data_IF_179628056275
#
_entry.id   IF_179628056275
#
_cell.length_a   1.000
_cell.length_b   1.000
_cell.length_c   1.000
_cell.angle_alpha   90.00
_cell.angle_beta   90.00
_cell.angle_gamma   90.00
#
_symmetry.space_group_name_H-M   'P 1'
#
loop_
_entity.id
_entity.type
_entity.pdbx_description
1 polymer ?
#
# COMPACT_ATOMS: atom_id res chain seq x y z
N UNK A 1 -16.78 27.03 -18.98
CA UNK A 1 -15.00 26.18 -18.22
C UNK A 1 -15.34 24.89 -18.76
N UNK A 2 -14.47 24.65 -19.77
CA UNK A 2 -14.35 23.12 -20.47
C UNK A 2 -14.40 21.94 -18.98
N UNK A 3 -15.84 21.24 -19.14
CA UNK A 3 -15.79 20.07 -18.32
C UNK A 3 -14.98 18.62 -18.79
N UNK A 4 -14.10 18.55 -18.04
CA UNK A 4 -13.37 17.09 -18.28
C UNK A 4 -13.71 15.85 -17.30
N UNK A 5 -13.64 14.68 -18.76
CA UNK A 5 -13.54 13.47 -18.54
C UNK A 5 -12.51 12.93 -17.78
N UNK A 6 -12.51 12.29 -16.64
CA UNK A 6 -11.33 11.53 -15.61
C UNK A 6 -10.80 10.17 -16.14
N UNK A 7 -9.85 10.28 -16.72
CA UNK A 7 -9.24 8.90 -17.41
C UNK A 7 -8.06 8.74 -16.04
N UNK A 8 -7.91 9.18 -15.39
CA UNK A 8 -6.60 8.73 -14.34
C UNK A 8 -7.51 9.24 -12.72
N UNK A 9 -6.59 8.85 -11.29
CA UNK A 9 -6.90 9.67 -10.53
C UNK A 9 -7.09 11.06 -10.37
N UNK A 10 -7.82 11.65 -9.06
CA UNK A 10 -8.77 13.11 -9.00
C UNK A 10 -7.17 14.34 -9.07
N UNK A 11 -6.87 13.03 -7.66
CA UNK A 11 -5.47 13.98 -7.34
C UNK A 11 -4.32 14.30 -8.44
N UNK A 12 -3.57 13.28 -9.36
CA UNK A 12 -2.94 13.12 -10.28
C UNK A 12 -3.58 14.19 -11.45
N UNK A 13 -4.78 14.42 -11.75
CA UNK A 13 -5.73 15.32 -12.80
C UNK A 13 -5.46 16.51 -12.21
N UNK A 14 -5.84 16.81 -10.85
CA UNK A 14 -5.38 18.24 -10.31
C UNK A 14 -4.19 18.90 -10.56
N UNK A 15 -2.97 18.17 -10.07
CA UNK A 15 -1.93 18.57 -10.23
C UNK A 15 -1.25 18.73 -11.81
N UNK A 16 -1.74 17.77 -12.75
CA UNK A 16 -1.71 18.33 -13.77
C UNK A 16 -2.60 19.71 -14.35
N UNK A 17 -3.22 20.08 -14.07
CA UNK A 17 -3.78 21.31 -13.93
C UNK A 17 -3.43 22.51 -13.79
N UNK A 18 -3.05 22.27 -12.43
CA UNK A 18 -2.48 23.01 -11.56
C UNK A 18 -0.69 23.43 -12.48
N UNK A 19 0.18 22.22 -12.41
CA UNK A 19 1.44 22.47 -13.63
C UNK A 19 0.81 23.32 -15.08
N UNK A 20 -0.03 23.46 -15.88
CA UNK A 20 -0.65 24.12 -16.52
C UNK A 20 -1.29 25.26 -16.30
N UNK A 21 -1.16 25.68 -15.12
CA UNK A 21 -1.97 27.42 -14.50
C UNK A 21 -2.51 27.47 -14.37
N UNK A 22 -3.48 26.68 -14.54
CA UNK A 22 -4.91 26.86 -14.34
C UNK A 22 -5.46 27.59 -12.86
N UNK A 23 -6.64 28.51 -12.55
CA UNK A 23 -6.79 28.82 -11.76
C UNK A 23 -6.61 28.25 -10.68
N UNK A 24 -6.41 28.15 -9.50
CA UNK A 24 -7.53 27.46 -7.75
C UNK A 24 -8.89 27.82 -8.14
N UNK A 25 -9.72 27.02 -8.14
CA UNK A 25 -10.99 27.29 -8.51
C UNK A 25 -11.86 27.23 -6.80
N UNK A 26 -11.63 26.39 -5.76
CA UNK A 26 -10.97 26.57 -3.91
C UNK A 26 -9.99 25.91 -3.53
N UNK A 27 -10.01 26.08 -2.41
CA UNK A 27 -9.16 25.99 -1.29
C UNK A 27 -9.56 24.86 -0.42
N UNK A 28 -9.69 23.58 -0.15
CA UNK A 28 -10.04 23.09 0.82
C UNK A 28 -9.04 22.65 2.37
N UNK A 29 -9.33 22.45 3.36
CA UNK A 29 -8.39 22.08 4.78
C UNK A 29 -9.06 20.55 5.25
N UNK A 30 -8.08 19.95 5.17
CA UNK A 30 -8.54 18.70 5.86
C UNK A 30 -7.75 18.11 6.78
N UNK A 31 -8.42 17.36 8.16
CA UNK A 31 -7.45 16.87 9.27
C UNK A 31 -6.52 15.63 8.35
N UNK A 32 -5.35 15.37 8.63
CA UNK A 32 -5.12 13.91 8.66
C UNK A 32 -4.76 13.45 9.90
N UNK A 33 -5.49 12.27 10.36
CA UNK A 33 -5.03 11.62 11.09
C UNK A 33 -4.10 10.18 11.46
N UNK A 34 -3.21 10.49 12.31
CA UNK A 34 -1.88 9.59 12.55
C UNK A 34 -1.65 9.39 13.92
N UNK A 35 -1.27 7.74 14.21
CA UNK A 35 -0.74 7.89 15.34
C UNK A 35 1.04 7.63 15.76
N UNK A 36 1.59 8.39 14.77
CA UNK A 36 3.00 8.34 14.14
C UNK A 36 3.74 9.99 14.82
N UNK A 37 4.68 9.97 15.27
CA UNK A 37 5.39 11.35 15.44
C UNK A 37 6.18 11.69 14.57
N UNK A 38 5.80 12.57 13.89
CA UNK A 38 6.10 13.13 12.31
C UNK A 38 6.53 14.82 12.81
N UNK A 39 7.71 15.13 12.44
CA UNK A 39 8.41 16.17 12.27
C UNK A 39 8.39 17.02 11.07
N UNK A 40 8.99 18.42 11.50
CA UNK A 40 8.63 19.08 9.84
C UNK A 40 7.29 19.84 9.23
N UNK A 41 7.20 20.68 8.37
CA UNK A 41 6.44 20.98 7.34
C UNK A 41 6.86 20.21 6.33
N UNK A 42 6.05 20.00 4.78
CA UNK A 42 6.65 19.90 3.47
C UNK A 42 5.16 20.97 2.88
N UNK A 43 5.82 21.73 2.70
CA UNK A 43 4.92 23.25 1.43
C UNK A 43 5.52 22.74 0.13
N UNK A 44 6.71 22.64 0.06
CA UNK A 44 7.73 22.68 -1.70
C UNK A 44 7.13 21.40 -2.18
N UNK A 45 7.51 21.25 -3.31
CA UNK A 45 7.83 20.68 -4.20
C UNK A 45 6.32 19.36 -3.82
N UNK A 46 5.32 19.77 -3.62
CA UNK A 46 3.59 19.22 -3.30
C UNK A 46 3.02 19.85 -4.61
N UNK A 47 2.81 20.49 -5.36
CA UNK A 47 2.11 20.74 -6.17
C UNK A 47 1.08 21.89 -5.61
N UNK A 48 -0.14 21.59 -6.11
CA UNK A 48 -1.75 22.05 -5.52
C UNK A 48 -1.52 21.63 -4.05
N UNK A 49 -1.21 21.04 -3.16
CA UNK A 49 -1.42 20.26 -2.05
C UNK A 49 0.04 21.00 -1.06
N UNK A 50 -0.17 21.24 -0.05
CA UNK A 50 0.63 21.45 1.27
C UNK A 50 0.29 20.91 2.45
N UNK A 51 1.12 20.06 2.93
CA UNK A 51 1.15 19.08 4.39
C UNK A 51 1.66 20.18 5.48
N UNK A 52 0.56 20.71 6.00
CA UNK A 52 0.74 21.84 6.97
C UNK A 52 0.82 20.69 8.39
N UNK A 53 2.04 20.96 9.13
CA UNK A 53 2.36 20.03 10.31
C UNK A 53 1.62 20.64 11.84
N UNK A 54 0.84 20.19 12.18
CA UNK A 54 -0.03 20.87 13.27
C UNK A 54 1.51 20.16 14.82
N UNK A 55 1.59 21.11 15.39
CA UNK A 55 2.05 21.58 16.77
C UNK A 55 1.18 20.89 17.34
N UNK A 56 1.75 19.38 17.79
CA UNK A 56 0.69 18.30 18.69
C UNK A 56 1.42 18.12 20.20
N UNK A 57 0.84 17.95 20.76
CA UNK A 57 1.78 16.97 22.02
C UNK A 57 2.11 15.31 21.24
N UNK A 58 3.22 14.32 22.07
CA UNK A 58 3.63 13.69 21.81
C UNK A 58 2.49 12.53 21.15
N UNK A 59 2.77 11.79 20.33
CA UNK A 59 2.51 10.45 19.48
C UNK A 59 2.16 9.66 20.54
N UNK A 60 0.67 9.14 20.62
CA UNK A 60 0.41 8.23 21.68
C UNK A 60 0.26 7.09 20.41
N UNK A 61 0.52 5.56 20.79
CA UNK A 61 0.66 4.59 19.24
C UNK A 61 -0.95 4.33 19.71
N UNK A 62 -1.17 4.06 18.66
CA UNK A 62 -2.58 3.36 18.62
C UNK A 62 -3.72 4.86 18.79
N UNK A 63 -3.18 5.87 18.99
CA UNK A 63 -4.65 6.79 19.00
C UNK A 63 -4.27 8.07 17.98
N UNK A 64 -5.22 7.48 17.15
CA UNK A 64 -5.16 8.32 16.04
C UNK A 64 -5.87 9.98 16.40
N UNK A 65 -4.58 11.15 15.93
CA UNK A 65 -5.53 12.56 16.11
C UNK A 65 -4.50 12.99 14.70
N UNK A 66 -5.44 14.23 14.64
CA UNK A 66 -4.82 15.00 13.71
C UNK A 66 -3.00 15.67 13.50
N UNK A 67 -2.32 15.19 12.91
CA UNK A 67 -0.81 15.61 12.83
C UNK A 67 -0.76 16.38 11.43
N UNK A 68 -1.42 16.68 10.71
CA UNK A 68 -1.48 17.77 9.34
C UNK A 68 -2.90 18.25 9.62
N UNK A 69 -2.57 18.96 8.76
CA UNK A 69 -3.72 19.83 7.69
C UNK A 69 -2.94 19.75 6.34
N UNK A 70 -3.91 18.89 5.60
CA UNK A 70 -3.56 18.84 4.05
C UNK A 70 -4.19 20.07 3.51
N UNK A 71 -4.06 21.04 3.39
CA UNK A 71 -4.37 22.07 2.37
C UNK A 71 -4.43 21.75 0.63
N UNK A 72 -5.52 21.28 0.22
CA UNK A 72 -5.76 20.97 -1.32
C UNK A 72 -6.10 22.16 -2.22
N UNK A 73 -5.47 22.58 -2.70
CA UNK A 73 -6.13 23.23 -3.58
C UNK A 73 -6.89 22.86 -5.11
N UNK A 74 -7.93 22.86 -5.43
CA UNK A 74 -8.64 22.17 -6.87
C UNK A 74 -8.68 22.80 -8.36
N UNK A 75 -7.93 22.46 -8.84
CA UNK A 75 -7.83 22.85 -10.46
C UNK A 75 -8.73 22.59 -11.09
N UNK A 76 -9.47 21.35 -11.12
CA UNK A 76 -10.45 20.78 -11.91
C UNK A 76 -11.66 20.68 -11.04
N UNK A 77 -12.85 20.79 -11.67
CA UNK A 77 -13.96 20.81 -11.67
C UNK A 77 -14.84 19.23 -12.59
N UNK A 78 -15.19 18.26 -11.51
CA UNK A 78 -15.91 17.24 -11.99
C UNK A 78 -17.38 17.28 -12.15
N UNK A 79 -17.39 17.46 -13.44
CA UNK A 79 -19.30 17.19 -14.00
C UNK A 79 -19.42 15.59 -14.07
N UNK A 80 -20.35 15.24 -13.44
CA UNK A 80 -20.82 13.82 -13.43
C UNK A 80 -22.06 14.13 -14.42
N UNK A 81 -22.28 13.62 -15.70
CA UNK A 81 -23.68 13.96 -16.33
C UNK A 81 -24.30 12.65 -16.77
N UNK A 82 -26.06 12.84 -16.78
CA UNK A 82 -26.54 11.91 -16.75
C UNK A 82 -26.37 10.57 -18.02
N UNK A 83 -25.28 11.23 -18.94
CA UNK A 83 -25.08 10.66 -20.15
C UNK A 83 -23.68 9.59 -19.50
N UNK A 84 -22.73 10.04 -18.07
CA UNK A 84 -21.59 9.82 -17.95
C UNK A 84 -22.12 8.24 -17.53
N UNK A 85 -23.36 8.47 -17.07
CA UNK A 85 -23.96 7.56 -15.89
C UNK A 85 -24.20 6.38 -16.45
N UNK A 86 -24.57 6.15 -17.57
CA UNK A 86 -24.50 5.52 -18.85
C UNK A 86 -23.27 4.52 -19.12
N UNK A 87 -22.25 4.53 -18.98
CA UNK A 87 -20.90 4.42 -19.06
C UNK A 87 -20.29 3.52 -17.80
N UNK A 88 -19.74 2.31 -17.68
CA UNK A 88 -19.64 1.96 -16.33
C UNK A 88 -17.64 2.15 -16.83
N UNK A 89 -17.40 3.02 -16.00
CA UNK A 89 -16.13 3.39 -15.81
C UNK A 89 -15.77 2.94 -14.05
N UNK A 90 -14.84 2.38 -14.25
CA UNK A 90 -14.37 1.23 -12.80
C UNK A 90 -12.42 1.36 -12.90
N UNK A 91 -11.83 1.91 -14.32
CA UNK A 91 -10.65 1.98 -14.11
C UNK A 91 -9.71 2.47 -13.10
N UNK A 92 -10.69 3.73 -12.52
CA UNK A 92 -9.88 4.67 -11.68
C UNK A 92 -10.54 4.18 -10.58
N UNK A 93 -10.96 3.68 -10.12
CA UNK A 93 -12.09 3.64 -8.98
C UNK A 93 -11.00 2.89 -7.78
N UNK A 94 -11.49 3.50 -6.83
CA UNK A 94 -10.33 2.59 -5.61
C UNK A 94 -11.12 3.21 -4.21
N UNK A 95 -12.25 2.71 -4.10
CA UNK A 95 -12.69 2.78 -2.82
C UNK A 95 -12.63 4.45 -2.23
N UNK A 96 -12.29 5.57 -2.38
CA UNK A 96 -12.09 6.69 -1.83
C UNK A 96 -12.52 8.00 -2.52
N UNK A 97 -12.06 9.01 -1.94
CA UNK A 97 -12.07 10.26 -2.51
C UNK A 97 -10.97 10.71 -3.02
N UNK A 98 -10.55 12.44 -3.20
CA UNK A 98 -9.34 13.09 -3.56
C UNK A 98 -8.63 12.98 -2.66
N UNK A 99 -9.08 13.34 -1.56
CA UNK A 99 -8.54 13.49 -0.21
C UNK A 99 -7.52 12.32 0.47
N UNK A 100 -8.35 11.02 0.36
CA UNK A 100 -8.24 9.64 0.78
C UNK A 100 -7.02 9.40 -0.72
N UNK A 101 -6.71 9.71 -2.02
CA UNK A 101 -5.55 9.52 -2.69
C UNK A 101 -4.35 10.07 -2.35
N UNK A 102 -4.34 11.37 -1.68
CA UNK A 102 -3.40 11.69 -1.38
C UNK A 102 -3.31 11.25 0.28
N UNK A 103 -3.48 11.24 0.69
CA UNK A 103 -3.65 10.03 2.55
C UNK A 103 -2.53 8.89 1.98
N UNK A 104 -2.95 8.29 1.09
CA UNK A 104 -2.27 6.67 0.71
C UNK A 104 -1.44 6.92 0.54
N UNK A 105 -1.20 7.55 -0.72
CA UNK A 105 0.01 8.02 -1.40
C UNK A 105 1.29 8.42 -0.06
N UNK A 106 0.90 9.61 0.47
CA UNK A 106 1.61 9.77 1.51
C UNK A 106 1.86 9.03 2.95
N UNK A 107 0.87 8.20 3.34
CA UNK A 107 1.06 6.54 3.77
C UNK A 107 2.35 5.77 3.60
N UNK A 108 1.88 6.00 2.16
CA UNK A 108 3.04 4.56 1.35
C UNK A 108 4.29 5.42 1.42
N UNK A 109 4.51 6.45 0.98
CA UNK A 109 5.81 7.27 1.03
C UNK A 109 6.69 7.30 2.78
N UNK A 110 5.63 7.32 3.73
CA UNK A 110 6.14 8.06 4.79
C UNK A 110 6.20 6.26 5.75
N UNK A 111 5.83 5.48 5.18
CA UNK A 111 5.49 4.10 5.96
C UNK A 111 4.55 4.16 7.34
N UNK A 112 3.58 4.92 7.20
CA UNK A 112 2.89 5.44 8.56
C UNK A 112 1.69 5.17 8.40
N UNK A 113 0.96 5.17 9.57
CA UNK A 113 -0.48 5.25 9.28
C UNK A 113 -1.05 6.24 9.46
N UNK A 114 -2.07 6.79 7.87
CA UNK A 114 -2.12 8.22 8.08
C UNK A 114 -3.63 7.68 7.34
N UNK A 115 -4.71 8.42 7.85
CA UNK A 115 -6.25 8.50 6.61
C UNK A 115 -6.45 10.32 6.79
N UNK A 116 -7.11 10.63 5.77
CA UNK A 116 -7.81 11.75 5.53
C UNK A 116 -9.34 11.81 6.69
N UNK A 117 -9.71 13.09 7.63
CA UNK A 117 -10.78 13.18 7.94
C UNK A 117 -11.95 14.07 7.08
N UNK A 118 -12.75 14.36 7.65
CA UNK A 118 -14.10 15.79 6.97
C UNK A 118 -13.17 16.86 6.98
N UNK A 119 -13.65 17.81 5.90
CA UNK A 119 -13.01 19.43 5.75
C UNK A 119 -13.41 20.19 6.96
N UNK A 120 -12.40 20.94 6.94
CA UNK A 120 -12.39 21.71 8.38
C UNK A 120 -12.64 23.08 8.23
N UNK A 121 -11.84 23.54 6.89
CA UNK A 121 -11.86 24.84 6.33
C UNK A 121 -12.16 25.15 4.66
N UNK A 122 -12.77 25.91 4.11
CA UNK A 122 -13.15 26.39 2.44
C UNK A 122 -12.34 27.86 2.56
N UNK A 123 -11.41 27.99 1.83
CA UNK A 123 -11.12 29.60 1.40
C UNK A 123 -11.68 29.67 -0.34
N UNK A 124 -12.60 30.11 -0.57
CA UNK A 124 -13.49 31.04 -1.35
C UNK A 124 -12.41 31.75 -2.24
N UNK A 125 -12.35 31.56 -3.41
CA UNK A 125 -11.57 32.77 -4.49
C UNK A 125 -12.17 33.51 -5.23
N UNK A 126 -12.17 34.93 -4.92
CA UNK A 126 -12.82 36.18 -5.64
C UNK A 126 -12.37 37.16 -5.35
N UNK A 127 -13.14 38.50 -5.54
CA UNK A 127 -12.58 39.63 -5.04
C UNK A 127 -13.70 39.73 -3.74
N UNK A 128 -14.61 39.48 -3.57
CA UNK A 128 -15.42 38.53 -2.04
C UNK A 128 -14.68 38.00 -1.60
N UNK A 129 -13.70 37.44 -1.53
CA UNK A 129 -12.90 35.90 -1.01
C UNK A 129 -12.79 36.01 -0.14
N UNK A 130 -13.17 34.92 1.31
CA UNK A 130 -12.76 35.17 2.96
C UNK A 130 -11.32 34.40 3.37
N UNK A 131 -10.35 35.60 3.38
CA UNK A 131 -9.06 35.15 3.13
C UNK A 131 -8.75 34.44 4.40
N UNK A 132 -9.79 34.16 5.59
CA UNK A 132 -9.68 33.61 6.58
C UNK A 132 -10.41 32.38 6.65
N UNK A 133 -11.00 31.68 5.59
CA UNK A 133 -11.41 30.68 5.29
C UNK A 133 -13.12 30.80 5.95
N UNK A 134 -13.84 29.87 5.73
CA UNK A 134 -14.99 29.92 6.50
C UNK A 134 -14.89 28.11 6.76
N UNK A 135 -15.06 28.36 8.16
CA UNK A 135 -15.08 26.80 8.66
C UNK A 135 -16.42 25.89 8.40
N UNK A 136 -15.57 24.80 8.31
CA UNK A 136 -16.55 23.93 7.52
C UNK A 136 -16.80 22.93 8.80
N UNK A 137 -18.07 22.17 9.47
CA UNK A 137 -18.10 21.29 10.38
C UNK A 137 -19.21 20.34 10.02
N UNK A 138 -19.05 19.96 8.40
CA UNK A 138 -19.74 19.32 7.31
C UNK A 138 -19.58 17.86 7.59
N UNK A 139 -20.46 17.42 7.96
CA UNK A 139 -20.35 15.72 9.09
C UNK A 139 -20.76 14.54 8.28
N UNK A 140 -19.94 14.80 6.93
CA UNK A 140 -20.51 13.32 5.66
C UNK A 140 -18.94 12.58 6.66
N UNK A 141 -18.16 12.84 7.21
CA UNK A 141 -17.21 11.57 7.47
C UNK A 141 -17.08 11.51 8.90
N UNK A 142 -16.81 10.31 9.54
CA UNK A 142 -16.53 10.21 11.36
C UNK A 142 -14.96 10.44 11.55
N UNK A 143 -14.46 10.84 12.35
CA UNK A 143 -12.68 10.66 12.31
C UNK A 143 -12.24 9.17 12.29
N UNK A 144 -11.30 9.32 11.49
CA UNK A 144 -10.54 7.48 11.58
C UNK A 144 -10.05 7.25 12.60
N UNK A 145 -10.56 6.34 13.15
CA UNK A 145 -10.14 6.24 14.90
C UNK A 145 -9.41 4.49 14.34
N UNK A 146 -8.03 4.51 14.98
CA UNK A 146 -7.54 3.11 15.03
C UNK A 146 -7.87 1.76 15.71
N UNK A 147 -8.63 1.01 14.92
CA UNK A 147 -9.16 -0.15 15.93
C UNK A 147 -7.59 -0.91 16.19
N UNK A 148 -7.88 -0.76 17.46
CA UNK A 148 -6.64 -1.63 18.52
C UNK A 148 -6.91 -3.01 19.16
N UNK A 149 -6.38 -3.87 18.94
CA UNK A 149 -6.43 -4.97 19.72
C UNK A 149 -5.76 -5.50 20.98
N UNK A 150 -6.18 -6.40 21.72
CA UNK A 150 -5.61 -6.83 23.30
C UNK A 150 -3.89 -6.47 22.90
N UNK A 151 -3.15 -6.92 22.14
CA UNK A 151 -1.99 -7.10 22.15
C UNK A 151 -0.98 -5.76 22.05
N UNK A 152 0.14 -5.87 22.19
CA UNK A 152 1.26 -5.21 21.95
C UNK A 152 1.40 -4.89 19.82
N UNK A 153 2.05 -3.69 20.27
CA UNK A 153 1.86 -3.27 18.35
C UNK A 153 2.63 -4.10 17.84
N UNK A 154 1.68 -4.44 16.49
CA UNK A 154 1.91 -5.47 15.23
C UNK A 154 3.03 -4.34 14.37
N UNK A 155 2.78 -3.42 14.55
CA UNK A 155 4.08 -2.74 13.30
C UNK A 155 4.41 -1.56 14.25
N UNK A 156 5.34 -1.68 15.26
CA UNK A 156 6.11 -0.96 16.08
C UNK A 156 6.97 0.18 14.89
N UNK A 157 6.94 0.02 13.83
CA UNK A 157 7.79 1.28 13.03
C UNK A 157 6.86 2.06 12.29
N UNK A 158 5.35 1.78 12.74
CA UNK A 158 4.79 2.79 12.23
C UNK A 158 3.86 3.69 12.93
N UNK A 159 4.46 3.61 14.40
CA UNK A 159 3.86 4.12 15.27
C UNK A 159 5.08 5.02 16.26
N UNK A 160 4.21 6.10 16.95
CA UNK A 160 4.98 6.19 18.27
C UNK A 160 5.69 7.02 18.45
N UNK A 161 6.75 7.63 19.49
CA UNK A 161 7.38 8.91 19.91
C UNK A 161 8.91 8.55 19.95
N UNK A 162 9.23 7.43 19.46
CA UNK A 162 10.63 6.93 19.63
C UNK A 162 10.98 6.56 17.75
N UNK A 163 10.12 6.94 16.82
CA UNK A 163 10.20 7.00 15.49
C UNK A 163 10.12 7.95 15.08
N UNK A 164 10.90 9.17 14.75
CA UNK A 164 10.58 10.32 14.28
C UNK A 164 11.03 10.14 12.44
N UNK A 165 9.64 10.42 11.77
CA UNK A 165 9.46 10.60 10.46
C UNK A 165 9.95 12.11 10.16
N UNK A 166 10.64 12.67 9.31
CA UNK A 166 10.63 13.94 8.48
C UNK A 166 10.49 14.02 7.49
N UNK A 167 9.41 14.70 7.72
CA UNK A 167 8.37 14.85 5.90
C UNK A 167 8.85 14.97 5.02
N UNK A 168 9.98 16.15 5.02
CA UNK A 168 10.38 17.17 4.28
C UNK A 168 11.55 15.90 3.36
N UNK A 169 11.71 14.72 3.93
CA UNK A 169 12.72 13.96 3.35
C UNK A 169 11.79 12.72 2.65
N UNK A 170 10.89 11.99 4.04
CA UNK A 170 9.97 10.94 3.25
C UNK A 170 9.06 10.70 2.09
N UNK A 171 8.64 12.58 2.15
CA UNK A 171 7.22 12.88 1.53
C UNK A 171 7.93 13.19 -0.22
N UNK A 172 9.27 12.72 -0.06
CA UNK A 172 10.04 13.16 -1.78
C UNK A 172 9.64 12.61 -2.91
N UNK A 173 8.97 11.19 -3.09
CA UNK A 173 8.61 10.58 -4.14
C UNK A 173 7.43 11.05 -4.54
N UNK A 174 6.29 11.58 -3.85
CA UNK A 174 5.04 12.29 -3.87
C UNK A 174 5.24 13.54 -5.15
N UNK A 175 6.14 14.35 -4.94
CA UNK A 175 6.61 14.87 -6.07
C UNK A 175 6.68 14.99 -7.39
N UNK A 176 6.73 13.44 -7.73
CA UNK A 176 7.23 12.50 -9.21
C UNK A 176 5.86 12.03 -9.22
N UNK A 177 4.81 12.68 -8.71
CA UNK A 177 3.16 11.70 -9.15
C UNK A 177 2.79 12.30 -10.50
N UNK A 178 3.24 13.79 -11.01
CA UNK A 178 2.70 14.66 -12.20
C UNK A 178 3.61 13.84 -13.26
N UNK A 179 4.58 13.43 -13.11
CA UNK A 179 5.82 12.48 -14.12
C UNK A 179 5.48 11.12 -14.78
N UNK A 180 4.40 10.38 -14.02
CA UNK A 180 4.16 9.06 -14.39
C UNK A 180 3.01 9.27 -15.27
N UNK A 181 2.34 7.78 -15.94
CA UNK A 181 1.39 7.99 -17.07
C UNK A 181 -0.07 7.89 -16.57
N UNK A 182 -0.72 8.02 -16.85
CA UNK A 182 -2.46 8.27 -15.80
C UNK A 182 -2.57 6.61 -15.45
N UNK A 183 -2.40 5.49 -16.18
CA UNK A 183 -2.97 4.70 -15.64
C UNK A 183 -1.38 3.85 -14.50
N UNK A 184 -0.69 3.95 -14.59
CA UNK A 184 0.84 4.28 -13.71
C UNK A 184 -0.14 4.93 -12.11
N UNK A 185 -1.14 6.08 -12.48
CA UNK A 185 -1.09 6.59 -11.10
C UNK A 185 -2.37 6.12 -10.63
N UNK A 186 -3.55 5.75 -11.69
CA UNK A 186 -4.26 4.77 -10.92
C UNK A 186 -4.08 3.27 -10.32
N UNK A 187 -3.08 3.13 -11.08
CA UNK A 187 -2.59 1.45 -10.69
C UNK A 187 -1.48 1.85 -9.13
N UNK A 188 -0.89 2.82 -8.86
CA UNK A 188 -0.15 3.32 -7.44
C UNK A 188 -0.98 3.98 -6.68
N UNK A 189 -1.69 4.36 -7.01
CA UNK A 189 -2.91 4.92 -5.91
C UNK A 189 -3.97 3.92 -5.42
N UNK A 190 -4.72 2.98 -6.46
CA UNK A 190 -4.82 1.09 -5.32
C UNK A 190 -4.23 0.85 -4.67
N UNK A 191 -2.95 0.62 -4.87
CA UNK A 191 -1.64 -0.24 -4.20
C UNK A 191 -1.46 0.59 -2.93
N UNK A 192 -1.61 1.90 -3.02
CA UNK A 192 -1.40 2.89 -2.44
C UNK A 192 -2.32 3.24 -1.11
N UNK A 193 -3.48 2.60 -1.46
CA UNK A 193 -4.88 2.47 -0.22
C UNK A 193 -4.82 1.34 -0.22
N UNK A 194 -4.59 -0.57 -0.68
CA UNK A 194 -4.66 -1.22 -0.05
C UNK A 194 -3.49 -1.24 0.81
N UNK A 195 -1.95 -0.30 0.89
CA UNK A 195 -1.45 -0.32 1.60
C UNK A 195 -1.75 0.36 3.26
N UNK A 196 -2.04 1.36 2.70
CA UNK A 196 -2.95 2.34 3.57
C UNK A 196 -3.80 1.39 4.60
N UNK A 197 -4.93 0.90 4.15
CA UNK A 197 -5.86 0.26 4.64
C UNK A 197 -5.48 -0.92 5.63
N UNK A 198 -4.06 -1.72 4.87
CA UNK A 198 -3.89 -2.88 5.74
C UNK A 198 -2.99 -2.39 7.11
N UNK A 199 -2.46 -1.05 7.02
CA UNK A 199 -1.70 -0.70 8.04
C UNK A 199 -2.68 0.37 9.38
N UNK A 200 -4.15 0.61 8.71
CA UNK A 200 -4.58 0.89 9.52
C UNK A 200 -5.65 -0.23 10.49
N UNK A 201 -5.64 -1.20 9.83
CA UNK A 201 -6.48 -2.24 10.45
C UNK A 201 -5.23 -3.42 11.62
N UNK A 202 -4.07 -3.16 11.01
CA UNK A 202 -3.29 -4.37 11.17
C UNK A 202 -3.10 -4.43 12.93
N UNK A 203 -3.22 -3.75 13.98
CA UNK A 203 -3.16 -3.94 14.90
C UNK A 203 -4.51 -4.75 16.22
N UNK A 204 -5.93 -4.59 14.76
CA UNK A 204 -7.14 -5.35 15.21
C UNK A 204 -7.31 -6.72 14.46
N UNK A 205 -6.82 -6.90 13.77
CA UNK A 205 -7.11 -7.94 12.48
C UNK A 205 -5.95 -8.07 11.50
N UNK A 206 -5.01 -8.52 12.49
CA UNK A 206 -3.30 -9.18 11.41
C UNK A 206 -3.60 -9.81 10.36
N UNK A 207 -4.78 -10.76 10.00
CA UNK A 207 -4.56 -11.42 9.62
C UNK A 207 -5.59 -10.94 7.87
N UNK A 208 -6.33 -10.04 8.08
CA UNK A 208 -6.70 -9.14 7.00
C UNK A 208 -5.56 -8.34 6.52
N UNK A 209 -5.23 -7.73 7.12
CA UNK A 209 -3.88 -6.84 6.88
C UNK A 209 -2.80 -7.35 6.17
N UNK A 210 -2.45 -8.82 6.40
CA UNK A 210 -1.76 -9.75 5.56
C UNK A 210 -2.46 -9.98 4.29
N UNK A 211 -3.85 -10.26 4.03
CA UNK A 211 -4.50 -10.01 2.35
C UNK A 211 -4.09 -8.66 2.12
N UNK A 212 -4.38 -7.07 2.26
CA UNK A 212 -4.39 -6.13 2.29
C UNK A 212 -2.86 -6.21 1.82
N UNK A 213 -1.76 -6.48 2.49
CA UNK A 213 -0.26 -6.06 1.66
C UNK A 213 -0.55 -7.09 0.57
N UNK A 214 -0.49 -8.22 0.59
CA UNK A 214 -0.56 -9.23 -0.73
C UNK A 214 -1.05 -8.27 -1.70
N UNK A 215 -2.48 -7.81 -2.11
CA UNK A 215 -3.11 -7.56 -2.65
C UNK A 215 -2.25 -6.08 -3.28
N UNK A 216 -1.76 -5.54 -2.14
CA UNK A 216 -1.24 -4.04 -3.11
C UNK A 216 -0.42 -4.30 -3.54
N UNK A 217 0.83 -5.25 -3.38
CA UNK A 217 1.90 -5.75 -4.17
C UNK A 217 0.99 -6.73 -5.62
N UNK A 218 -0.08 -7.28 -5.60
CA UNK A 218 -0.56 -7.91 -6.60
C UNK A 218 -1.20 -6.99 -7.50
N UNK A 219 -1.71 -6.08 -6.81
CA UNK A 219 -2.26 -5.00 -7.77
C UNK A 219 -1.15 -4.00 -8.60
N UNK A 220 0.18 -4.01 -7.90
CA UNK A 220 1.51 -3.72 -8.66
C UNK A 220 1.93 -4.60 -9.81
N UNK A 221 2.15 -5.17 -9.28
CA UNK A 221 2.39 -6.82 -10.22
C UNK A 221 1.63 -7.02 -11.09
N UNK A 222 0.83 -6.77 -11.46
CA UNK A 222 -0.27 -6.91 -12.57
C UNK A 222 -0.60 -6.14 -13.63
N UNK A 223 0.01 -4.42 -12.79
CA UNK A 223 0.02 -3.37 -13.69
C UNK A 223 1.78 -3.59 -14.34
N UNK A 224 2.41 -3.86 -13.45
CA UNK A 224 3.99 -3.46 -14.32
C UNK A 224 4.02 -4.75 -15.35
N UNK A 225 3.36 -5.95 -15.58
CA UNK A 225 4.25 -6.74 -16.43
C UNK A 225 2.61 -7.41 -16.98
N UNK A 226 2.47 -7.08 -18.13
CA UNK A 226 1.57 -7.70 -19.29
C UNK A 226 2.31 -8.75 -20.37
N UNK A 227 3.60 -8.76 -19.63
CA UNK A 227 4.44 -9.69 -21.22
C UNK A 227 3.43 -10.95 -21.17
N UNK A 228 3.30 -11.68 -22.38
CA UNK A 228 3.32 -13.22 -22.88
C UNK A 228 4.52 -13.82 -22.44
N UNK A 229 4.63 -14.18 -20.87
CA UNK A 229 5.27 -15.21 -20.83
C UNK A 229 4.61 -17.24 -21.27
N UNK A 230 5.87 -17.56 -21.93
CA UNK A 230 5.18 -19.02 -22.53
C UNK A 230 4.39 -20.13 -21.13
N UNK A 231 3.22 -20.36 -21.94
CA UNK A 231 2.84 -21.34 -20.97
C UNK A 231 3.51 -22.12 -20.06
N UNK A 232 4.44 -23.09 -21.26
CA UNK A 232 5.30 -23.75 -20.27
C UNK A 232 6.39 -23.60 -19.45
N UNK A 233 6.62 -22.58 -20.10
CA UNK A 233 7.77 -22.36 -19.14
C UNK A 233 7.27 -21.72 -17.66
N UNK A 234 5.83 -21.32 -17.64
CA UNK A 234 5.27 -21.14 -16.22
C UNK A 234 4.91 -22.29 -15.52
N UNK A 235 4.27 -23.33 -16.09
CA UNK A 235 3.44 -24.74 -15.76
C UNK A 235 5.38 -25.49 -15.08
N UNK A 236 6.21 -25.31 -15.53
CA UNK A 236 7.83 -26.45 -15.21
C UNK A 236 8.05 -25.20 -14.45
N UNK A 237 8.02 -24.08 -14.22
CA UNK A 237 8.67 -23.16 -12.92
C UNK A 237 7.85 -23.17 -11.89
N UNK A 238 6.25 -23.24 -11.85
CA UNK A 238 5.89 -23.04 -11.11
C UNK A 238 4.96 -24.21 -10.21
N UNK A 239 4.74 -25.29 -11.06
CA UNK A 239 4.05 -26.83 -11.01
C UNK A 239 4.83 -27.58 -11.81
N UNK A 240 6.31 -28.29 -11.48
CA UNK A 240 7.05 -29.15 -12.07
C UNK A 240 6.63 -30.53 -12.54
N UNK A 241 5.75 -31.07 -11.59
CA UNK A 241 5.02 -31.75 -11.89
C UNK A 241 4.31 -32.17 -12.03
N UNK A 242 3.12 -31.10 -12.50
CA UNK A 242 1.89 -31.12 -13.32
C UNK A 242 2.94 -31.14 -14.98
N UNK A 243 3.51 -30.61 -14.84
CA UNK A 243 4.49 -30.38 -16.28
C UNK A 243 5.04 -31.87 -16.72
N UNK A 244 5.48 -32.55 -15.65
CA UNK A 244 5.66 -33.85 -15.87
C UNK A 244 5.20 -34.93 -16.48
N UNK A 245 3.59 -34.80 -15.58
CA UNK A 245 2.56 -35.47 -16.00
C UNK A 245 2.22 -34.93 -17.52
N UNK A 246 1.79 -33.69 -17.53
CA UNK A 246 1.96 -33.54 -19.10
C UNK A 246 2.61 -33.71 -20.10
N UNK A 247 3.48 -33.93 -20.16
CA UNK A 247 4.61 -34.34 -21.28
C UNK A 247 4.99 -36.01 -20.94
N UNK A 248 4.63 -36.54 -19.99
CA UNK A 248 4.19 -38.02 -19.79
C UNK A 248 3.23 -39.24 -19.92
N UNK A 249 2.13 -38.30 -20.34
CA UNK A 249 0.82 -38.74 -21.02
C UNK A 249 0.95 -39.13 -22.46
N UNK A 250 1.71 -38.69 -23.36
CA UNK A 250 1.83 -39.39 -24.81
C UNK A 250 0.68 -38.46 -26.03
N UNK A 251 0.22 -38.04 -25.25
CA UNK A 251 -0.52 -36.86 -26.39
C UNK A 251 -0.48 -35.56 -25.86
N UNK A 252 0.58 -34.60 -27.09
CA UNK A 252 1.13 -33.60 -27.63
C UNK A 252 -0.37 -32.27 -27.31
N UNK A 253 -1.52 -32.83 -28.24
CA UNK A 253 -2.34 -32.14 -28.19
C UNK A 253 -3.37 -32.29 -26.90
N UNK A 254 -3.50 -32.96 -26.04
CA UNK A 254 -4.03 -32.45 -24.79
C UNK A 254 -3.01 -32.57 -23.77
N UNK A 255 -1.67 -32.33 -23.97
CA UNK A 255 -1.07 -32.47 -22.80
C UNK A 255 -0.49 -30.19 -23.00
N UNK A 256 -1.14 -29.71 -24.39
CA UNK A 256 -0.96 -28.14 -24.82
C UNK A 256 -2.21 -27.89 -23.88
N UNK A 257 -3.23 -28.33 -24.39
CA UNK A 257 -4.71 -28.00 -23.44
C UNK A 257 -4.45 -27.75 -21.95
N UNK A 258 -4.00 -28.64 -21.44
CA UNK A 258 -3.92 -29.04 -19.76
C UNK A 258 -2.91 -27.78 -19.40
N UNK A 259 -1.38 -28.10 -20.06
CA UNK A 259 -0.53 -26.85 -19.64
C UNK A 259 -1.24 -25.47 -19.94
N UNK A 260 -1.68 -24.70 -20.74
CA UNK A 260 -2.32 -23.14 -21.20
C UNK A 260 -3.73 -23.25 -20.53
N UNK A 261 -3.98 -23.94 -20.19
CA UNK A 261 -5.16 -24.21 -18.88
C UNK A 261 -4.60 -23.89 -17.72
N UNK A 262 -3.36 -24.34 -16.94
CA UNK A 262 -3.13 -24.37 -16.32
C UNK A 262 -2.16 -23.15 -16.07
N UNK A 263 -1.60 -22.84 -16.85
CA UNK A 263 -0.72 -21.27 -17.06
C UNK A 263 -0.99 -20.28 -16.93
N UNK A 264 -2.73 -20.10 -16.75
CA UNK A 264 -3.71 -19.25 -16.83
C UNK A 264 -3.89 -19.14 -15.43
N UNK A 265 -4.35 -19.80 -14.06
CA UNK A 265 -4.25 -19.83 -13.39
C UNK A 265 -2.94 -19.58 -11.91
N UNK A 266 -1.63 -20.13 -13.21
CA UNK A 266 -0.75 -19.93 -12.02
C UNK A 266 0.39 -18.20 -12.56
N UNK A 267 -0.40 -17.49 -13.95
CA UNK A 267 0.26 -16.22 -14.24
C UNK A 267 0.16 -15.37 -13.18
N UNK A 268 -1.09 -15.31 -11.87
CA UNK A 268 -1.15 -14.33 -11.21
C UNK A 268 0.38 -14.57 -10.16
N UNK A 269 0.75 -16.02 -9.51
CA UNK A 269 1.61 -16.11 -8.90
C UNK A 269 2.46 -15.70 -9.27
N UNK A 270 3.39 -16.55 -10.63
CA UNK A 270 4.10 -15.79 -11.47
C UNK A 270 4.40 -14.36 -11.31
N UNK A 271 3.47 -13.47 -12.09
CA UNK A 271 3.66 -11.93 -11.82
C UNK A 271 4.04 -11.63 -10.36
N UNK A 272 3.40 -12.00 -9.20
CA UNK A 272 3.62 -11.66 -8.03
C UNK A 272 5.02 -11.96 -7.65
N UNK A 273 5.38 -13.30 -8.00
CA UNK A 273 6.69 -13.43 -7.64
C UNK A 273 7.71 -12.62 -7.99
N UNK A 274 7.71 -12.68 -10.28
CA UNK A 274 8.47 -11.97 -10.65
C UNK A 274 8.55 -10.32 -9.81
N UNK A 275 7.36 -9.96 -9.87
CA UNK A 275 7.58 -8.55 -9.30
C UNK A 275 8.52 -7.73 -7.76
N UNK A 276 8.35 -9.00 -6.87
CA UNK A 276 8.52 -9.03 -5.80
C UNK A 276 9.99 -9.37 -5.87
N UNK A 277 10.56 -10.36 -6.47
CA UNK A 277 12.19 -10.61 -6.91
C UNK A 277 12.61 -9.10 -7.48
N UNK A 278 12.36 -8.38 -8.99
CA UNK A 278 12.49 -7.45 -9.49
C UNK A 278 12.80 -6.20 -8.43
N UNK A 279 11.17 -6.08 -7.60
CA UNK A 279 11.22 -4.89 -7.16
C UNK A 279 11.79 -4.84 -5.65
N UNK A 280 12.28 -5.95 -5.03
CA UNK A 280 12.85 -5.99 -3.87
C UNK A 280 13.93 -5.48 -3.14
N UNK A 281 13.56 -4.86 -1.95
CA UNK A 281 14.30 -3.84 -0.72
C UNK A 281 15.74 -4.21 -0.88
N UNK A 282 16.50 -3.78 0.15
CA UNK A 282 17.41 -4.41 0.75
C UNK A 282 17.30 -4.44 1.91
N UNK A 283 18.14 -5.36 2.69
CA UNK A 283 17.73 -5.95 3.87
C UNK A 283 17.64 -4.68 4.51
N UNK A 284 16.60 -4.47 5.70
CA UNK A 284 16.62 -3.10 6.90
C UNK A 284 18.01 -2.66 7.22
N UNK A 285 18.26 -1.47 7.47
CA UNK A 285 19.20 -0.97 7.87
C UNK A 285 19.74 -1.30 9.58
N UNK A 286 18.35 -1.60 9.89
CA UNK A 286 18.61 -1.65 11.49
C UNK A 286 17.67 -3.38 11.90
N UNK A 287 18.69 -4.46 12.37
CA UNK A 287 18.30 -5.75 12.27
C UNK A 287 18.49 -6.36 13.77
N UNK A 288 17.85 -7.35 14.32
CA UNK A 288 18.60 -8.08 15.38
C UNK A 288 20.19 -8.31 15.50
N UNK A 289 20.62 -8.49 16.30
CA UNK A 289 21.99 -8.88 16.89
C UNK A 289 22.09 -10.07 15.85
N UNK A 290 20.93 -11.42 16.70
CA UNK A 290 21.04 -12.36 16.47
C UNK A 290 20.42 -12.96 14.87
N UNK A 291 21.49 -13.95 14.50
CA UNK A 291 20.66 -14.33 13.15
C UNK A 291 19.84 -15.48 13.09
N UNK A 292 19.68 -15.66 14.41
CA UNK A 292 18.45 -17.23 14.33
C UNK A 292 16.76 -16.11 14.14
N UNK A 293 16.93 -14.72 14.60
CA UNK A 293 15.80 -13.59 14.81
C UNK A 293 15.68 -12.92 13.44
N UNK A 294 16.70 -13.38 12.50
CA UNK A 294 16.64 -12.63 11.18
C UNK A 294 16.13 -13.20 9.73
N UNK A 295 15.20 -12.96 8.72
CA UNK A 295 14.96 -13.64 7.90
C UNK A 295 16.46 -13.53 6.87
N UNK A 296 16.10 -14.14 6.40
CA UNK A 296 17.68 -14.26 5.14
C UNK A 296 17.03 -13.85 3.61
N UNK A 297 18.00 -12.70 3.48
CA UNK A 297 17.40 -11.89 2.23
C UNK A 297 18.45 -12.44 1.20
N UNK A 298 18.78 -14.02 1.38
CA UNK A 298 19.45 -14.23 0.24
C UNK A 298 18.74 -14.87 -1.28
N UNK A 299 18.68 -14.52 -1.86
CA UNK A 299 17.47 -14.11 -3.57
C UNK A 299 16.78 -16.09 -3.37
N UNK A 300 17.23 -16.92 -3.04
CA UNK A 300 16.59 -17.93 -3.07
C UNK A 300 16.11 -18.70 -1.90
N UNK A 301 16.01 -17.65 -0.62
CA UNK A 301 15.41 -17.60 0.62
C UNK A 301 14.06 -16.91 0.61
N UNK A 302 14.17 -15.54 0.20
CA UNK A 302 13.42 -14.97 0.18
C UNK A 302 12.70 -15.10 -0.74
N UNK A 303 13.01 -15.77 -2.03
CA UNK A 303 11.67 -15.96 -2.95
C UNK A 303 10.79 -17.36 -2.52
N UNK A 304 11.72 -18.19 -1.68
CA UNK A 304 10.66 -19.23 -1.41
C UNK A 304 9.67 -18.64 -0.03
N UNK A 305 9.93 -17.28 0.81
CA UNK A 305 9.25 -16.93 1.53
C UNK A 305 7.73 -16.62 0.97
N UNK A 306 8.12 -14.91 -0.33
CA UNK A 306 7.82 -14.61 -0.89
C UNK A 306 6.26 -15.57 -1.10
N UNK A 307 6.92 -16.91 -1.89
CA UNK A 307 5.82 -17.70 -2.79
C UNK A 307 5.13 -18.27 -1.41
N UNK A 308 5.41 -19.06 -0.29
CA UNK A 308 4.87 -19.26 1.23
C UNK A 308 3.66 -18.12 1.30
N UNK A 309 3.64 -17.04 1.65
CA UNK A 309 3.22 -16.24 1.78
C UNK A 309 2.15 -15.71 0.76
N UNK A 310 2.20 -16.13 -0.66
CA UNK A 310 1.18 -16.49 -1.55
C UNK A 310 0.45 -17.05 -1.09
N UNK A 311 0.90 -18.11 -0.86
CA UNK A 311 0.30 -19.79 -0.89
C UNK A 311 -0.76 -19.68 0.61
N UNK A 312 -0.54 -18.63 1.79
CA UNK A 312 -1.02 -18.40 2.82
C UNK A 312 -2.37 -17.66 1.97
N UNK A 313 -2.00 -16.39 1.42
CA UNK A 313 -3.07 -15.82 0.74
C UNK A 313 -4.26 -16.60 0.09
N UNK A 314 -3.68 -17.54 -0.56
CA UNK A 314 -4.48 -18.19 -1.51
C UNK A 314 -5.68 -19.11 -0.79
N UNK A 315 -4.67 -19.48 0.28
CA UNK A 315 -5.75 -20.38 1.20
C UNK A 315 -6.51 -19.67 1.95
N UNK A 316 -6.27 -18.78 2.62
CA UNK A 316 -6.98 -17.76 3.13
C UNK A 316 -8.64 -17.05 2.62
N UNK A 317 -8.12 -16.84 1.32
CA UNK A 317 -9.23 -16.38 0.40
C UNK A 317 -10.29 -17.40 -0.49
N UNK A 318 -9.46 -18.76 -0.20
CA UNK A 318 -10.33 -19.34 -1.10
C UNK A 318 -10.84 -20.82 -0.35
N UNK A 319 -10.14 -20.72 0.83
CA UNK A 319 -10.52 -22.20 2.04
C UNK A 319 -10.73 -21.40 3.58
N UNK A 320 -10.51 -20.13 3.43
CA UNK A 320 -11.54 -18.95 4.30
C UNK A 320 -10.62 -19.34 5.67
N UNK A 321 -9.41 -20.26 5.74
CA UNK A 321 -8.17 -20.05 6.63
C UNK A 321 -7.21 -19.06 6.81
N UNK A 322 -7.36 -18.45 8.73
CA UNK A 322 -6.70 -17.44 8.36
C UNK A 322 -5.21 -17.38 8.38
N UNK A 323 -4.51 -16.71 8.14
CA UNK A 323 -2.91 -16.59 7.67
C UNK A 323 -2.33 -17.10 9.63
N UNK A 324 -1.40 -17.96 9.51
CA UNK A 324 -0.90 -18.49 11.07
C UNK A 324 -0.75 -17.54 11.95
N UNK A 325 -1.38 -17.73 13.24
CA UNK A 325 -1.23 -16.97 13.91
C UNK A 325 0.04 -16.71 14.84
N UNK A 326 1.36 -17.30 14.54
CA UNK A 326 2.59 -16.63 14.98
C UNK A 326 3.27 -15.63 13.63
N UNK A 327 2.34 -15.48 12.60
CA UNK A 327 2.87 -14.37 11.62
C UNK A 327 2.08 -13.03 11.88
N UNK A 328 1.10 -13.23 12.90
CA UNK A 328 0.26 -12.21 13.04
C UNK A 328 0.19 -11.68 14.03
N UNK A 329 1.24 -12.33 14.86
CA UNK A 329 1.57 -11.52 16.63
C UNK A 329 2.69 -10.50 16.23
N UNK A 330 2.57 -9.63 17.62
CA UNK A 330 3.93 -8.72 17.60
C UNK A 330 5.17 -9.39 17.66
N UNK A 331 6.31 -8.58 17.34
CA UNK A 331 7.52 -8.79 17.27
C UNK A 331 7.90 -9.22 19.22
N UNK A 332 8.42 -9.76 19.52
CA UNK A 332 8.88 -9.77 20.49
C UNK A 332 9.93 -8.92 20.56
N UNK A 333 10.02 -8.03 21.48
CA UNK A 333 10.79 -6.60 21.90
C UNK A 333 11.78 -7.39 23.16
N UNK A 334 12.82 -7.39 22.91
CA UNK A 334 14.45 -7.59 23.71
C UNK A 334 14.93 -5.81 23.97
N UNK A 335 14.86 -5.10 23.23
CA UNK A 335 15.52 -4.16 23.12
C UNK A 335 14.98 -3.20 22.04
N UNK A 336 14.61 -2.36 22.54
CA UNK A 336 14.51 -0.75 21.23
C UNK A 336 15.22 -1.33 19.55
N UNK A 337 15.97 -2.09 19.34
CA UNK A 337 16.39 -2.13 18.13
C UNK A 337 16.28 -3.66 17.55
N UNK A 338 15.95 -4.29 18.63
CA UNK A 338 16.24 -5.76 18.20
C UNK A 338 14.23 -6.17 17.87
N UNK A 339 13.87 -5.96 17.33
CA UNK A 339 12.44 -6.64 16.58
C UNK A 339 13.42 -7.92 15.29
N UNK A 340 12.84 -9.10 16.30
CA UNK A 340 12.62 -10.39 15.75
C UNK A 340 11.97 -10.45 13.95
N UNK A 341 12.41 -10.41 12.86
CA UNK A 341 12.26 -10.18 11.29
C UNK A 341 11.19 -11.40 11.18
N UNK A 342 11.27 -12.82 12.23
CA UNK A 342 10.59 -14.04 11.99
C UNK A 342 9.85 -14.49 13.27
N UNK A 343 9.32 -15.34 13.18
CA UNK A 343 8.32 -15.73 14.72
C UNK A 343 9.97 -16.51 15.36
N UNK A 344 9.39 -16.41 16.63
CA UNK A 344 10.45 -17.46 17.45
C UNK A 344 10.47 -18.96 17.76
N UNK A 345 11.11 -20.08 18.26
CA UNK A 345 11.09 -21.19 18.29
C UNK A 345 10.72 -22.14 17.17
N UNK A 346 10.62 -23.42 17.55
CA UNK A 346 10.82 -24.58 16.20
C UNK A 346 9.72 -24.74 15.88
N UNK A 347 8.41 -24.38 16.60
CA UNK A 347 7.30 -24.37 16.11
C UNK A 347 6.15 -23.50 16.79
N UNK A 348 5.14 -23.43 16.94
CA UNK A 348 3.93 -22.61 17.70
C UNK A 348 2.58 -23.31 17.21
N UNK A 349 1.78 -23.27 18.35
CA UNK A 349 0.39 -23.70 18.30
C UNK A 349 -0.18 -22.36 18.96
N UNK A 350 -1.50 -22.15 18.67
CA UNK A 350 -2.86 -21.18 18.99
C UNK A 350 -4.36 -21.74 18.47
N UNK A 351 -4.90 -21.58 19.33
CA UNK A 351 -6.48 -22.09 18.98
C UNK A 351 -6.69 -23.01 18.45
N UNK A 352 -6.07 -24.25 19.44
CA UNK A 352 -5.77 -25.85 18.59
C UNK A 352 -5.19 -26.33 17.38
N UNK A 353 -4.40 -25.39 16.90
CA UNK A 353 -3.97 -25.53 15.24
C UNK A 353 -2.06 -25.55 16.28
N UNK A 354 -1.41 -26.45 15.16
CA UNK A 354 0.01 -26.45 14.94
C UNK A 354 0.78 -25.64 14.01
N UNK A 355 1.81 -24.85 13.93
CA UNK A 355 2.67 -24.67 12.72
C UNK A 355 4.13 -24.84 13.10
N UNK A 356 4.95 -25.10 11.65
CA UNK A 356 6.36 -25.56 12.05
C UNK A 356 6.76 -23.94 11.68
N UNK A 357 8.18 -24.22 11.56
CA UNK A 357 8.90 -22.97 11.31
C UNK A 357 8.62 -22.83 10.07
N UNK A 358 9.23 -23.43 9.20
CA UNK A 358 8.73 -23.63 7.89
C UNK A 358 7.50 -23.01 7.26
N UNK A 359 6.31 -23.01 8.10
CA UNK A 359 4.85 -22.28 7.52
C UNK A 359 4.56 -21.21 8.34
N UNK A 360 5.90 -20.25 8.68
CA UNK A 360 5.81 -19.55 9.40
C UNK A 360 7.15 -18.20 9.21
N UNK A 361 7.50 -17.80 8.05
CA UNK A 361 8.88 -17.35 7.15
C UNK A 361 9.00 -16.36 7.90
N UNK A 362 8.12 -15.14 7.87
CA UNK A 362 8.54 -14.17 8.43
C UNK A 362 7.44 -13.36 9.17
N UNK A 363 7.87 -12.21 10.10
CA UNK A 363 6.73 -11.56 11.04
C UNK A 363 6.34 -10.07 9.77
N UNK A 364 4.90 -10.08 10.31
CA UNK A 364 4.12 -9.29 9.22
C UNK A 364 5.10 -7.72 9.24
N UNK A 365 5.51 -6.95 10.48
CA UNK A 365 6.14 -6.04 10.16
C UNK A 365 7.13 -5.85 9.40
N UNK A 366 7.95 -7.13 9.22
CA UNK A 366 9.05 -7.48 7.73
C UNK A 366 8.39 -7.64 6.89
N UNK A 367 7.25 -8.33 6.30
CA UNK A 367 6.93 -7.88 5.19
C UNK A 367 6.00 -6.80 4.95
N UNK A 368 6.02 -5.84 5.81
CA UNK A 368 4.99 -4.33 5.54
C UNK A 368 6.83 -3.59 4.84
N UNK A 369 7.71 -3.82 5.38
CA UNK A 369 8.71 -3.15 5.07
C UNK A 369 9.16 -3.68 3.59
N UNK A 370 9.24 -4.95 3.69
CA UNK A 370 9.30 -5.53 2.08
C UNK A 370 8.19 -4.88 0.91
N UNK A 371 7.06 -4.90 0.88
CA UNK A 371 5.85 -4.34 0.39
C UNK A 371 5.98 -3.03 -0.18
N UNK A 372 6.06 -2.06 1.55
CA UNK A 372 6.67 -0.83 1.13
C UNK A 372 7.69 -0.27 0.28
N UNK A 373 8.91 -1.17 0.62
CA UNK A 373 10.10 -1.24 -0.26
C UNK A 373 9.70 -1.36 -1.40
N UNK A 374 8.97 -2.24 -2.07
CA UNK A 374 8.84 -2.84 -3.02
C UNK A 374 8.21 -2.06 -3.91
N UNK A 375 6.77 -1.49 -3.24
CA UNK A 375 6.05 -0.30 -3.94
C UNK A 375 6.49 1.00 -4.69
N UNK A 376 7.77 1.12 -3.33
CA UNK A 376 8.28 2.64 -3.24
C UNK A 376 9.05 2.61 -4.85
N UNK A 377 10.31 1.23 -4.85
CA UNK A 377 11.10 0.87 -6.08
C UNK A 377 10.22 1.23 -7.11
N UNK A 378 8.97 0.54 -7.43
CA UNK A 378 7.99 0.02 -8.53
C UNK A 378 7.46 1.41 -9.33
N UNK A 379 7.22 2.12 -8.06
CA UNK A 379 6.85 3.74 -8.07
C UNK A 379 8.16 4.50 -9.28
N UNK A 380 9.10 4.40 -8.33
CA UNK A 380 10.60 5.25 -8.61
C UNK A 380 10.44 4.59 -10.11
N UNK A 381 10.48 3.52 -10.74
CA UNK A 381 10.68 3.07 -11.99
C UNK A 381 10.46 3.39 -13.13
N UNK A 382 8.55 4.27 -12.57
CA UNK A 382 8.06 4.31 -13.25
C UNK A 382 8.53 6.07 -13.86
N UNK A 383 8.93 6.65 -13.19
CA UNK A 383 9.65 7.60 -12.87
C UNK A 383 10.33 7.86 -14.17
N UNK A 384 11.50 7.03 -14.33
CA UNK A 384 12.93 6.45 -14.88
C UNK A 384 12.29 6.35 -16.53
N UNK A 385 10.83 5.81 -16.86
CA UNK A 385 10.31 5.04 -17.51
C UNK A 385 9.78 6.14 -18.60
N UNK A 386 8.91 6.92 -17.80
CA UNK A 386 8.41 8.35 -18.64
C UNK A 386 9.09 9.75 -19.32
#
# INVERSE_FOLDING_TARGET
MELKELDAPYSYKNWKEFESRKPSLRIEEYPLFSDAHLTDTFTEDCGPYQFLHLVGQLAECGVARPKFILRFSRHIEVDITAEDMKKRRDGIYHGGNPVDEIAALASLAMGVRLKAGGPTREFRLGEEGDPLGTPMGLGFARDPVIPMGNSNMILPNSCGPYMHRNISKTLKPFATLPRISNSDAAALVRAARLYQDALWIVESEPSLAWLMLVSAMETAASHWRNSSSDPYSIVKELDPDLYKIAKGAGDPDSADKVICKAAKTLKSTKKFLDFSMKFRPPPPPERPEYEWAQHSWKCKNFRATVRKIYDHRSTALHDGRPFPAPMCQPPTIYSRNDLPEVPLGSGSSSGFSTWRIEDTPILLHTYEYIVRGSLLKWWDSMVSAA
#
